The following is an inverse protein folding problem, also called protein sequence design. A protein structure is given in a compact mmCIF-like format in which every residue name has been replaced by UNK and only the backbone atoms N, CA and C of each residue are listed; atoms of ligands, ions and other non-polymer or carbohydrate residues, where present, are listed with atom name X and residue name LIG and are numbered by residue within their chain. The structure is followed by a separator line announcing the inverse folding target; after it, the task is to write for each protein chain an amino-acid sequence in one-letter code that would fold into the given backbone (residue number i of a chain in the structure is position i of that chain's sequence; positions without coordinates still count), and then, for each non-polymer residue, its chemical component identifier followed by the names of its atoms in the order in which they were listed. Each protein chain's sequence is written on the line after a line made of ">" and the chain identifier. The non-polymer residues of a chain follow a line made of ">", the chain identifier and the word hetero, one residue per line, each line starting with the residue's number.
data_IF_599498806030
#
_entry.id   IF_599498806030
#
_cell.length_a   1.000
_cell.length_b   1.000
_cell.length_c   1.000
_cell.angle_alpha   90.00
_cell.angle_beta   90.00
_cell.angle_gamma   90.00
#
_symmetry.space_group_name_H-M   'P 1'
#
loop_
_entity.id
_entity.type
_entity.pdbx_description
1 polymer ?
#
# COMPACT_ATOMS: atom_id res chain seq x y z
N UNK A 1 -18.60 -48.11 -16.68
CA UNK A 1 -19.55 -46.81 -15.61
C UNK A 1 -18.00 -45.96 -15.02
N UNK A 2 -16.92 -46.19 -15.19
CA UNK A 2 -15.75 -45.63 -14.46
C UNK A 2 -15.36 -43.91 -15.28
N UNK A 3 -15.58 -43.87 -16.45
CA UNK A 3 -15.20 -42.38 -17.30
C UNK A 3 -16.31 -41.48 -17.39
N UNK A 4 -17.09 -41.86 -16.74
CA UNK A 4 -18.27 -40.68 -16.81
C UNK A 4 -18.13 -39.55 -15.09
N UNK A 5 -17.39 -40.41 -14.25
CA UNK A 5 -17.22 -40.49 -12.63
C UNK A 5 -16.20 -39.17 -12.45
N UNK A 6 -15.23 -39.04 -12.88
CA UNK A 6 -13.57 -38.17 -12.94
C UNK A 6 -14.13 -36.95 -13.45
N UNK A 7 -15.10 -36.78 -14.66
CA UNK A 7 -15.36 -35.46 -14.93
C UNK A 7 -16.25 -34.41 -14.09
N UNK A 8 -17.38 -34.94 -13.47
CA UNK A 8 -18.27 -35.23 -12.63
C UNK A 8 -17.75 -34.43 -11.56
N UNK A 9 -16.45 -35.21 -10.77
CA UNK A 9 -15.92 -35.30 -9.55
C UNK A 9 -15.08 -34.29 -9.71
N UNK A 10 -14.22 -33.45 -10.49
CA UNK A 10 -13.30 -32.49 -11.21
C UNK A 10 -14.23 -31.07 -11.49
N UNK A 11 -15.49 -31.62 -11.67
CA UNK A 11 -16.63 -29.96 -11.94
C UNK A 11 -17.33 -29.73 -10.54
N UNK A 12 -17.42 -31.28 -9.91
CA UNK A 12 -17.81 -30.62 -8.13
C UNK A 12 -16.44 -29.95 -7.69
N UNK A 13 -15.85 -30.42 -7.64
CA UNK A 13 -14.67 -30.04 -6.92
C UNK A 13 -13.89 -28.24 -7.15
N UNK A 14 -13.70 -28.39 -8.85
CA UNK A 14 -13.89 -26.62 -9.21
C UNK A 14 -15.13 -25.88 -8.59
N UNK A 15 -16.40 -26.39 -8.46
CA UNK A 15 -17.41 -25.56 -8.10
C UNK A 15 -16.84 -25.11 -6.64
N UNK A 16 -16.32 -26.06 -6.02
CA UNK A 16 -16.22 -25.64 -4.50
C UNK A 16 -14.98 -25.21 -3.95
N UNK A 17 -13.80 -25.76 -4.72
CA UNK A 17 -12.33 -25.00 -4.82
C UNK A 17 -12.36 -23.46 -5.35
N UNK A 18 -12.71 -23.29 -6.73
CA UNK A 18 -12.80 -22.18 -7.11
C UNK A 18 -13.73 -20.88 -6.79
N UNK A 19 -14.45 -20.75 -5.98
CA UNK A 19 -15.13 -19.53 -5.53
C UNK A 19 -14.54 -19.12 -4.07
N UNK A 20 -14.01 -20.55 -3.73
CA UNK A 20 -13.08 -20.15 -2.34
C UNK A 20 -11.23 -19.38 -2.80
N UNK A 21 -11.16 -19.71 -4.02
CA UNK A 21 -10.31 -19.14 -4.75
C UNK A 21 -10.31 -17.61 -5.16
N UNK A 22 -11.07 -17.48 -5.07
CA UNK A 22 -11.81 -16.17 -6.46
C UNK A 22 -11.90 -15.10 -5.44
N UNK A 23 -12.99 -15.56 -4.73
CA UNK A 23 -13.38 -14.87 -3.08
C UNK A 23 -12.37 -14.67 -1.93
N UNK A 24 -11.99 -15.66 -1.69
CA UNK A 24 -10.54 -15.28 -0.47
C UNK A 24 -9.40 -14.82 -0.73
N UNK A 25 -8.78 -15.20 -1.32
CA UNK A 25 -6.96 -14.93 -1.27
C UNK A 25 -7.68 -13.76 -2.68
N UNK A 26 -8.05 -14.16 -3.96
CA UNK A 26 -8.25 -13.25 -4.94
C UNK A 26 -9.00 -12.16 -4.34
N UNK A 27 -10.14 -12.58 -3.42
CA UNK A 27 -11.15 -11.56 -3.11
C UNK A 27 -11.70 -10.93 -3.68
N UNK A 28 -12.36 -11.24 -5.02
CA UNK A 28 -13.02 -11.05 -5.90
C UNK A 28 -14.55 -10.41 -5.87
N UNK A 29 -14.95 -8.99 -5.92
CA UNK A 29 -15.95 -8.64 -5.14
C UNK A 29 -15.84 -8.16 -3.92
N UNK A 30 -15.22 -8.44 -3.42
CA UNK A 30 -15.26 -8.13 -1.99
C UNK A 30 -14.32 -6.73 -1.50
N UNK A 31 -14.94 -5.94 -0.39
CA UNK A 31 -14.21 -4.69 -0.23
C UNK A 31 -12.73 -5.33 0.71
N UNK A 32 -11.46 -5.14 -0.05
CA UNK A 32 -10.24 -5.26 0.46
C UNK A 32 -9.51 -3.96 1.53
N UNK A 33 -10.04 -2.60 1.09
CA UNK A 33 -9.88 -1.73 1.96
C UNK A 33 -9.91 -0.47 1.42
N UNK A 34 -9.28 0.97 1.52
CA UNK A 34 -9.82 2.03 0.41
C UNK A 34 -8.82 2.18 -0.47
N UNK A 35 -8.83 3.23 -1.04
CA UNK A 35 -7.73 3.93 -1.95
C UNK A 35 -6.26 4.06 -1.68
N UNK A 36 -5.14 3.37 -2.25
CA UNK A 36 -4.11 3.42 -1.93
C UNK A 36 -3.17 4.25 -2.12
N UNK A 37 -3.98 5.45 -2.14
CA UNK A 37 -3.34 7.27 -2.83
C UNK A 37 -3.49 7.92 -1.68
N UNK A 38 -4.61 7.67 -0.60
CA UNK A 38 -5.02 8.37 0.76
C UNK A 38 -4.60 7.84 1.77
N UNK A 39 -3.95 8.29 2.61
CA UNK A 39 -3.68 8.42 3.82
C UNK A 39 -4.01 7.98 4.85
N UNK A 40 -5.22 7.58 4.84
CA UNK A 40 -6.29 6.16 5.60
C UNK A 40 -5.87 4.90 5.60
N UNK A 41 -6.34 4.69 7.29
CA UNK A 41 -5.76 3.62 7.26
C UNK A 41 -7.82 2.80 8.28
N UNK A 42 -7.97 1.42 8.16
CA UNK A 42 -8.59 1.23 9.20
C UNK A 42 -8.27 0.04 10.01
N UNK A 43 -8.63 0.35 11.28
CA UNK A 43 -8.43 -0.59 12.52
C UNK A 43 -9.67 -1.44 12.51
N UNK A 44 -9.56 -2.87 12.77
CA UNK A 44 -10.73 -4.00 12.87
C UNK A 44 -10.10 -4.61 14.06
N UNK A 45 -11.28 -5.17 14.68
CA UNK A 45 -11.29 -6.23 15.58
C UNK A 45 -12.50 -6.97 15.72
N UNK A 46 -11.90 -8.36 16.08
CA UNK A 46 -12.69 -9.62 16.00
C UNK A 46 -13.19 -9.76 17.26
N UNK A 47 -14.35 -9.43 17.33
CA UNK A 47 -15.27 -10.16 18.83
C UNK A 47 -15.71 -8.55 19.62
N UNK A 48 -16.24 -9.18 20.77
CA UNK A 48 -16.20 -7.91 21.71
C UNK A 48 -15.24 -7.13 22.09
N UNK A 49 -15.02 -6.03 22.49
CA UNK A 49 -14.30 -4.90 22.99
C UNK A 49 -14.16 -5.24 23.70
N UNK A 50 -13.22 -5.63 25.50
CA UNK A 50 -13.36 -5.08 26.28
C UNK A 50 -13.41 -3.19 26.81
N UNK A 51 -13.50 -2.65 28.42
CA UNK A 51 -13.39 -1.84 28.45
C UNK A 51 -12.44 -0.87 28.25
N UNK A 52 -11.39 -1.38 28.77
CA UNK A 52 -9.54 -1.17 28.44
C UNK A 52 -9.62 -0.61 27.26
N UNK A 53 -10.31 -1.37 25.79
CA UNK A 53 -9.87 -1.08 24.21
C UNK A 53 -10.66 0.21 24.26
N UNK A 54 -12.18 0.04 24.30
CA UNK A 54 -12.52 1.00 24.30
C UNK A 54 -12.21 2.54 24.40
N UNK A 55 -11.84 2.43 26.22
CA UNK A 55 -10.65 3.83 27.00
C UNK A 55 -9.64 4.04 26.02
N UNK A 56 -8.75 3.12 25.88
CA UNK A 56 -7.69 3.57 24.69
C UNK A 56 -7.85 4.36 23.32
N UNK A 57 -9.16 3.44 22.38
CA UNK A 57 -9.58 4.44 21.43
C UNK A 57 -10.28 5.48 21.66
N UNK A 58 -10.95 5.76 22.70
CA UNK A 58 -11.79 6.79 23.18
C UNK A 58 -10.87 8.21 23.53
N UNK A 59 -9.85 7.54 24.30
CA UNK A 59 -8.87 8.72 25.16
C UNK A 59 -7.92 9.42 23.56
N UNK A 60 -7.56 8.45 22.58
CA UNK A 60 -6.94 8.68 21.20
C UNK A 60 -7.78 9.42 20.29
N UNK A 61 -9.28 9.62 20.22
CA UNK A 61 -10.49 9.90 19.55
C UNK A 61 -10.45 9.09 18.25
N UNK A 62 -10.13 7.87 18.22
CA UNK A 62 -9.78 7.03 17.00
C UNK A 62 -11.18 5.85 16.63
N UNK A 63 -11.94 6.15 15.45
CA UNK A 63 -12.98 4.88 15.12
C UNK A 63 -12.00 3.86 14.77
N UNK A 64 -13.18 2.90 14.56
CA UNK A 64 -12.58 1.17 14.51
C UNK A 64 -13.78 0.84 14.71
N UNK A 65 -13.77 -0.60 13.54
CA UNK A 65 -14.75 -1.27 13.01
C UNK A 65 -14.64 -3.49 13.97
N UNK A 66 -15.84 -3.73 14.44
CA UNK A 66 -15.78 -4.61 15.37
C UNK A 66 -16.75 -5.67 14.43
N UNK A 67 -16.08 -6.54 14.30
CA UNK A 67 -16.12 -7.67 13.39
C UNK A 67 -16.98 -8.97 14.48
N UNK A 68 -18.23 -8.58 14.79
CA UNK A 68 -19.27 -9.36 15.45
C UNK A 68 -19.68 -10.77 15.58
N UNK A 69 -19.83 -11.90 15.97
CA UNK A 69 -20.68 -12.81 15.68
C UNK A 69 -22.27 -12.32 16.05
N UNK A 70 -23.07 -13.20 15.54
CA UNK A 70 -24.05 -12.57 15.45
C UNK A 70 -25.46 -12.86 16.69
N UNK A 71 -24.54 -13.84 17.62
CA UNK A 71 -24.84 -13.93 18.95
C UNK A 71 -24.11 -12.95 20.01
N UNK A 72 -23.19 -12.47 19.50
CA UNK A 72 -22.41 -11.26 20.48
C UNK A 72 -22.97 -10.09 19.96
N UNK A 73 -23.80 -9.70 18.88
CA UNK A 73 -24.35 -8.67 18.31
C UNK A 73 -25.71 -8.28 19.17
N UNK A 74 -25.40 -7.56 20.53
CA UNK A 74 -26.71 -7.75 21.07
C UNK A 74 -26.89 -5.93 20.82
N UNK A 75 -28.44 -5.84 20.54
CA UNK A 75 -29.10 -3.99 20.76
C UNK A 75 -27.82 -3.15 21.34
N UNK A 76 -27.75 -3.31 22.80
CA UNK A 76 -27.17 -2.59 23.80
C UNK A 76 -26.10 -2.08 23.80
N UNK A 77 -25.11 -3.20 22.90
CA UNK A 77 -23.67 -2.97 22.54
C UNK A 77 -23.44 -1.96 20.89
N UNK A 78 -24.79 -2.58 20.40
CA UNK A 78 -24.63 -2.18 18.92
C UNK A 78 -24.78 -0.49 18.73
N UNK A 79 -25.85 -0.06 20.20
CA UNK A 79 -25.89 1.42 20.03
C UNK A 79 -24.76 1.88 21.48
N UNK A 80 -24.26 1.14 22.30
CA UNK A 80 -23.30 1.88 22.33
C UNK A 80 -21.83 1.62 21.66
N UNK A 81 -21.28 1.11 20.87
CA UNK A 81 -19.87 1.20 19.65
C UNK A 81 -20.31 2.35 19.11
N UNK A 82 -21.90 2.49 18.41
CA UNK A 82 -22.21 3.46 17.56
C UNK A 82 -21.59 4.64 18.21
N UNK A 83 -22.42 5.01 19.49
CA UNK A 83 -22.43 6.20 19.90
C UNK A 83 -21.02 6.86 20.24
N UNK A 84 -19.92 5.79 20.26
CA UNK A 84 -18.63 6.07 20.59
C UNK A 84 -18.05 6.27 18.91
N UNK A 85 -18.85 6.16 17.92
CA UNK A 85 -18.30 6.52 17.05
C UNK A 85 -17.31 5.12 16.26
N UNK A 86 -18.01 4.18 16.90
CA UNK A 86 -17.27 2.71 16.23
C UNK A 86 -18.10 2.33 15.20
N UNK A 87 -18.00 1.60 14.01
CA UNK A 87 -18.47 0.93 13.21
C UNK A 87 -19.04 -0.78 13.51
N UNK A 88 -19.87 -0.95 13.66
CA UNK A 88 -20.09 -2.80 13.57
C UNK A 88 -20.05 -3.28 12.72
N UNK A 89 -19.92 -4.66 12.14
CA UNK A 89 -19.68 -5.26 11.36
C UNK A 89 -19.95 -7.19 11.36
N UNK A 90 -20.67 -7.35 10.51
CA UNK A 90 -21.15 -9.06 10.88
C UNK A 90 -19.75 -10.04 10.77
N UNK A 91 -19.63 -11.04 11.61
CA UNK A 91 -18.62 -12.41 10.99
C UNK A 91 -19.32 -13.20 11.44
N UNK A 92 -19.50 -14.09 9.86
CA UNK A 92 -20.02 -15.69 10.50
C UNK A 92 -19.90 -16.18 8.76
N UNK A 93 -20.43 -17.51 8.82
CA UNK A 93 -20.90 -18.27 8.24
C UNK A 93 -21.66 -18.25 6.78
N UNK A 94 -21.57 -18.82 5.84
CA UNK A 94 -21.88 -18.62 4.57
C UNK A 94 -23.52 -18.58 3.80
N UNK A 95 -24.49 -18.95 4.48
CA UNK A 95 -25.41 -19.36 4.42
C UNK A 95 -27.12 -18.30 4.60
N UNK A 96 -26.61 -17.44 5.51
CA UNK A 96 -27.88 -16.98 5.99
C UNK A 96 -27.33 -15.48 6.54
N UNK A 97 -27.25 -14.50 5.92
CA UNK A 97 -27.08 -13.20 6.56
C UNK A 97 -28.79 -12.31 6.60
N UNK A 98 -29.06 -12.00 7.49
CA UNK A 98 -30.30 -11.58 7.84
C UNK A 98 -30.07 -9.98 8.03
N UNK A 99 -30.67 -8.62 7.53
CA UNK A 99 -30.38 -7.20 7.63
C UNK A 99 -30.82 -7.41 9.56
N UNK A 100 -29.65 -6.06 10.07
CA UNK A 100 -29.42 -5.78 11.46
C UNK A 100 -29.27 -4.21 10.97
N UNK A 101 -30.18 -3.50 12.00
CA UNK A 101 -30.47 -2.20 11.78
C UNK A 101 -28.56 -1.65 11.94
N UNK A 102 -28.24 -0.75 11.62
CA UNK A 102 -27.10 -0.16 11.32
C UNK A 102 -25.58 -0.66 10.89
N UNK A 103 -25.97 -2.06 10.65
CA UNK A 103 -24.47 -3.01 10.18
C UNK A 103 -24.42 -3.59 8.62
N UNK A 104 -23.88 -2.49 8.07
CA UNK A 104 -23.22 -2.57 6.75
C UNK A 104 -22.26 -3.31 6.17
N UNK A 105 -21.73 -4.19 6.52
CA UNK A 105 -20.46 -4.73 6.35
C UNK A 105 -20.69 -6.68 6.97
N UNK A 106 -19.97 -7.06 6.02
CA UNK A 106 -20.07 -8.48 6.81
C UNK A 106 -18.31 -9.09 5.86
N UNK A 107 -17.80 -9.79 7.33
CA UNK A 107 -16.76 -10.54 6.96
C UNK A 107 -17.05 -12.04 6.65
N UNK A 108 -17.00 -12.89 5.87
CA UNK A 108 -17.46 -14.22 5.63
C UNK A 108 -16.33 -14.96 6.36
N UNK A 109 -16.79 -16.01 7.52
CA UNK A 109 -15.48 -16.82 7.82
C UNK A 109 -15.30 -17.93 6.63
N UNK A 110 -15.82 -18.00 5.74
CA UNK A 110 -15.26 -18.97 4.33
C UNK A 110 -16.21 -18.28 3.44
N UNK A 111 -15.61 -18.54 2.30
CA UNK A 111 -15.85 -18.22 0.85
C UNK A 111 -16.99 -19.15 0.12
N UNK A 112 -18.10 -18.90 -0.67
CA UNK A 112 -18.48 -19.48 -1.12
C UNK A 112 -18.95 -18.96 -2.43
N UNK A 113 -19.81 -19.05 -3.99
CA UNK A 113 -19.55 -18.45 -4.96
C UNK A 113 -20.84 -17.24 -5.00
N UNK A 114 -21.77 -18.27 -3.80
CA UNK A 114 -23.22 -17.37 -3.65
C UNK A 114 -22.96 -16.11 -2.45
N UNK A 115 -21.65 -16.06 -1.79
CA UNK A 115 -21.26 -15.31 -0.40
C UNK A 115 -21.50 -14.01 -0.52
N UNK A 116 -21.43 -13.36 -2.16
CA UNK A 116 -21.13 -11.83 -2.58
C UNK A 116 -22.78 -11.73 -2.81
N UNK A 117 -23.45 -12.93 -3.58
CA UNK A 117 -24.91 -12.45 -3.49
C UNK A 117 -25.65 -12.82 -2.63
N UNK A 118 -25.64 -13.65 -1.58
CA UNK A 118 -26.19 -13.62 -0.37
C UNK A 118 -26.19 -11.74 0.75
N UNK A 119 -24.48 -11.84 0.51
CA UNK A 119 -24.36 -10.35 1.49
C UNK A 119 -25.35 -9.17 0.63
N UNK A 120 -25.19 -9.22 -0.23
CA UNK A 120 -25.78 -8.15 -0.77
C UNK A 120 -27.94 -8.08 -0.72
N UNK A 121 -28.38 -9.28 -1.00
CA UNK A 121 -29.64 -9.59 -0.95
C UNK A 121 -29.75 -9.06 0.48
N UNK A 122 -28.90 -9.05 2.00
CA UNK A 122 -29.53 -8.98 3.21
C UNK A 122 -28.83 -7.12 3.08
N UNK A 123 -28.09 -6.78 2.37
CA UNK A 123 -27.99 -5.41 2.23
C UNK A 123 -26.62 -5.04 3.04
N UNK A 124 -25.74 -5.63 2.63
CA UNK A 124 -24.30 -6.02 3.45
C UNK A 124 -23.26 -6.05 2.72
N UNK A 125 -22.42 -5.63 2.49
CA UNK A 125 -21.32 -5.55 1.81
C UNK A 125 -19.79 -6.49 2.30
N UNK A 126 -19.67 -7.28 1.50
CA UNK A 126 -18.45 -8.41 1.82
C UNK A 126 -17.65 -7.41 1.93
N UNK A 127 -16.38 -8.27 2.79
CA UNK A 127 -15.02 -7.38 3.03
C UNK A 127 -14.22 -8.68 3.20
N UNK A 128 -12.87 -8.60 3.08
CA UNK A 128 -12.06 -9.87 3.06
C UNK A 128 -11.00 -9.64 4.64
N UNK A 129 -10.88 -10.47 5.39
CA UNK A 129 -9.99 -9.88 6.55
C UNK A 129 -9.14 -9.51 5.95
N UNK A 130 -8.97 -8.15 7.13
CA UNK A 130 -7.86 -7.16 6.75
C UNK A 130 -6.85 -7.56 6.75
N UNK A 131 -5.16 -6.98 6.85
CA UNK A 131 -4.21 -7.70 7.01
C UNK A 131 -3.86 -8.38 8.73
N UNK A 132 -3.94 -9.52 9.40
CA UNK A 132 -3.48 -9.94 10.41
C UNK A 132 -2.51 -9.45 10.83
N UNK A 133 -2.28 -8.28 12.57
CA UNK A 133 -1.01 -8.26 12.67
C UNK A 133 -1.20 -8.63 14.18
N UNK A 134 -0.04 -9.17 14.62
CA UNK A 134 0.41 -10.64 15.97
C UNK A 134 -0.01 -9.63 17.06
N UNK A 135 0.19 -8.33 17.23
CA UNK A 135 0.13 -7.08 17.90
C UNK A 135 0.43 -5.94 17.31
N UNK A 136 0.18 -4.52 18.48
CA UNK A 136 -0.23 -3.39 17.53
C UNK A 136 0.80 -2.62 17.62
N UNK A 137 2.40 -2.96 17.82
CA UNK A 137 3.63 -2.50 17.34
C UNK A 137 3.91 -3.20 16.12
N UNK A 138 3.12 -4.42 15.55
CA UNK A 138 3.63 -4.90 14.30
C UNK A 138 2.41 -4.53 13.15
N UNK A 139 1.54 -3.55 13.66
CA UNK A 139 0.55 -2.66 13.03
C UNK A 139 1.39 -1.61 11.73
N UNK A 140 2.62 -1.12 12.66
CA UNK A 140 3.39 -0.24 12.43
C UNK A 140 4.09 -0.76 11.07
N UNK A 141 4.73 -2.07 10.74
CA UNK A 141 5.04 -2.56 9.55
C UNK A 141 4.48 -2.73 8.67
N UNK A 142 3.34 -2.98 9.08
CA UNK A 142 2.32 -3.48 8.06
C UNK A 142 0.80 -1.99 7.37
N UNK A 143 1.27 -1.19 7.68
CA UNK A 143 0.78 0.10 7.85
C UNK A 143 0.98 0.53 5.77
N UNK A 144 0.01 0.74 5.41
CA UNK A 144 0.04 1.28 4.25
C UNK A 144 -1.19 2.22 3.69
N UNK A 145 -1.39 3.03 2.99
CA UNK A 145 -2.35 4.02 2.21
C UNK A 145 -3.64 3.20 1.84
N UNK A 146 -4.87 3.18 2.19
CA UNK A 146 -5.73 3.39 2.41
C UNK A 146 -6.14 1.30 3.07
N UNK A 147 -5.12 0.83 3.59
CA UNK A 147 -5.03 -0.94 4.44
C UNK A 147 -6.04 -0.93 5.67
N UNK A 148 -6.81 -2.16 5.72
CA UNK A 148 -7.18 -2.44 6.87
C UNK A 148 -6.30 -3.48 7.73
N UNK A 149 -5.91 -3.08 9.06
CA UNK A 149 -5.28 -4.09 9.77
C UNK A 149 -6.24 -4.50 10.93
N UNK A 150 -6.22 -5.86 10.84
CA UNK A 150 -6.70 -6.46 12.13
C UNK A 150 -5.98 -7.02 13.22
N UNK A 151 -5.93 -6.09 14.55
CA UNK A 151 -5.50 -6.54 15.53
C UNK A 151 -6.40 -7.19 16.51
N UNK A 152 -5.35 -7.41 17.39
CA UNK A 152 -5.93 -8.49 18.52
C UNK A 152 -6.86 -7.54 19.64
N UNK A 153 -7.58 -8.35 20.67
CA UNK A 153 -8.71 -7.16 21.79
C UNK A 153 -7.97 -6.70 22.37
N UNK A 154 -6.43 -7.15 22.70
CA UNK A 154 -5.75 -6.90 23.61
C UNK A 154 -5.11 -5.63 23.30
N UNK A 155 -5.28 -4.30 23.75
CA UNK A 155 -4.89 -3.34 24.23
C UNK A 155 -3.45 -2.68 24.10
N UNK A 156 -2.50 -3.84 24.57
CA UNK A 156 -1.22 -3.58 24.89
C UNK A 156 -0.50 -2.92 24.07
N UNK A 157 -0.11 -1.46 23.88
CA UNK A 157 0.85 -0.86 22.98
C UNK A 157 0.04 -0.06 22.10
N UNK A 158 -1.40 -0.37 22.36
CA UNK A 158 -1.85 -0.21 20.92
C UNK A 158 -1.99 1.62 20.99
N UNK A 159 -1.89 2.73 22.18
CA UNK A 159 -1.79 3.97 22.30
C UNK A 159 -0.49 4.64 21.30
N UNK A 160 0.83 3.46 22.00
CA UNK A 160 1.70 4.22 21.06
C UNK A 160 1.43 4.08 19.90
N UNK A 161 1.43 3.05 19.20
CA UNK A 161 1.19 2.62 17.65
C UNK A 161 0.33 3.70 17.20
N UNK A 162 -0.86 4.13 17.86
CA UNK A 162 -1.67 5.06 17.39
C UNK A 162 -1.40 6.74 17.37
N UNK A 163 -0.76 6.88 18.31
CA UNK A 163 0.26 7.56 17.91
C UNK A 163 1.26 8.06 16.80
N UNK A 164 2.15 6.72 17.03
CA UNK A 164 3.29 6.80 15.68
C UNK A 164 2.45 6.86 14.14
N UNK A 165 1.23 6.40 14.00
CA UNK A 165 0.62 6.13 12.94
C UNK A 165 0.59 7.28 12.84
N UNK A 166 0.12 8.60 13.37
CA UNK A 166 -0.65 9.67 13.33
C UNK A 166 1.03 10.50 12.98
N UNK A 167 1.96 10.35 13.52
CA UNK A 167 2.87 11.02 13.70
C UNK A 167 3.69 10.61 11.74
N UNK A 168 2.92 9.12 11.38
CA UNK A 168 3.71 8.85 9.76
C UNK A 168 2.10 9.73 8.78
N UNK A 169 1.54 10.32 9.28
CA UNK A 169 0.64 11.06 8.75
C UNK A 169 -0.41 9.81 8.15
N UNK A 170 -0.78 9.20 8.81
CA UNK A 170 -1.95 8.22 8.76
C UNK A 170 -3.11 8.85 9.45
N UNK A 171 -4.37 8.84 8.41
CA UNK A 171 -5.93 9.25 9.30
C UNK A 171 -6.58 7.65 9.52
N UNK A 172 -7.24 7.74 10.85
CA UNK A 172 -7.39 6.33 11.26
C UNK A 172 -8.92 6.74 11.14
N UNK A 173 -9.81 5.69 10.27
CA UNK A 173 -11.12 5.44 9.84
C UNK A 173 -11.89 4.42 10.24
N UNK A 174 -13.59 4.20 10.23
CA UNK A 174 -13.87 2.75 10.22
C UNK A 174 -13.81 2.45 8.42
N UNK A 175 -14.17 1.02 8.52
CA UNK A 175 -13.86 0.48 6.77
C UNK A 175 -14.83 0.84 6.14
N UNK A 176 -16.00 1.19 6.86
CA UNK A 176 -16.93 2.02 5.78
C UNK A 176 -16.73 3.48 5.05
N UNK A 177 -15.96 4.57 6.14
CA UNK A 177 -15.27 5.50 6.06
C UNK A 177 -14.29 6.13 5.34
N UNK A 178 -13.49 5.06 4.62
CA UNK A 178 -12.52 4.95 3.79
C UNK A 178 -13.04 5.13 2.66
N UNK A 179 -11.90 6.10 2.03
CA UNK A 179 -11.99 6.70 0.25
C UNK A 179 -12.34 5.33 -0.51
N UNK A 180 -13.06 5.52 -1.78
CA UNK A 180 -12.72 4.75 -2.70
C UNK A 180 -12.28 3.29 -2.34
N UNK A 181 -13.48 2.50 -1.78
CA UNK A 181 -13.25 1.21 -1.83
C UNK A 181 -13.06 0.18 -2.70
N UNK A 182 -11.31 -0.12 -2.37
CA UNK A 182 -11.24 -0.89 -3.02
C UNK A 182 -11.50 -2.26 -3.06
N UNK A 183 -12.26 -2.98 -4.04
CA UNK A 183 -12.64 -4.16 -4.19
C UNK A 183 -11.83 -5.45 -5.16
N UNK A 184 -11.13 -6.36 -4.60
CA UNK A 184 -10.36 -7.53 -5.29
C UNK A 184 -11.04 -7.64 -7.34
N UNK A 185 -9.85 -7.57 -7.62
CA UNK A 185 -10.34 -7.73 -9.29
C UNK A 185 -9.18 -8.92 -9.68
N UNK A 186 -9.41 -9.60 -10.67
CA UNK A 186 -8.25 -10.56 -11.29
C UNK A 186 -6.68 -9.76 -11.26
N UNK A 187 -6.59 -8.44 -11.70
CA UNK A 187 -5.77 -7.87 -12.01
C UNK A 187 -5.22 -7.68 -10.94
N UNK A 188 -5.55 -7.34 -9.37
CA UNK A 188 -5.18 -7.20 -8.02
C UNK A 188 -4.63 -8.30 -7.48
N UNK A 189 -5.70 -9.45 -7.83
CA UNK A 189 -4.62 -10.56 -7.59
C UNK A 189 -3.34 -10.80 -8.10
N UNK A 190 -3.11 -10.83 -9.77
CA UNK A 190 -1.89 -10.79 -9.99
C UNK A 190 -1.00 -10.27 -9.68
N UNK A 191 -1.09 -8.74 -9.73
CA UNK A 191 -0.17 -7.81 -9.10
C UNK A 191 0.13 -7.90 -7.22
N UNK A 192 -0.95 -8.60 -6.62
CA UNK A 192 -0.24 -9.19 -5.21
C UNK A 192 0.78 -10.40 -5.24
N UNK A 193 0.36 -11.44 -6.52
CA UNK A 193 1.50 -12.36 -6.84
C UNK A 193 2.69 -12.12 -6.93
N UNK A 194 2.49 -10.84 -7.92
CA UNK A 194 3.47 -10.19 -8.44
C UNK A 194 4.83 -9.29 -7.79
N UNK A 195 3.80 -8.41 -6.62
CA UNK A 195 4.72 -8.18 -5.27
C UNK A 195 5.19 -9.24 -4.43
N UNK A 196 4.63 -9.81 -3.97
CA UNK A 196 5.11 -11.09 -3.29
C UNK A 196 6.24 -12.03 -4.10
N UNK A 197 6.39 -12.17 -5.52
CA UNK A 197 7.54 -13.03 -5.76
C UNK A 197 8.76 -12.03 -6.51
N UNK A 198 8.27 -11.20 -7.25
CA UNK A 198 9.37 -10.24 -8.38
C UNK A 198 9.70 -9.17 -7.69
N UNK A 199 8.72 -8.33 -7.02
CA UNK A 199 9.11 -7.38 -6.41
C UNK A 199 10.08 -7.35 -5.02
N UNK A 200 9.48 -8.33 -4.18
CA UNK A 200 10.05 -8.77 -3.17
C UNK A 200 11.73 -9.56 -2.86
N UNK A 201 11.93 -10.47 -4.08
CA UNK A 201 12.98 -10.49 -4.72
C UNK A 201 14.03 -9.87 -5.09
N UNK A 202 13.42 -8.83 -6.00
CA UNK A 202 14.37 -7.70 -6.42
C UNK A 202 14.83 -7.07 -5.11
N UNK A 203 13.96 -6.40 -4.32
CA UNK A 203 13.93 -6.05 -3.12
C UNK A 203 15.96 -6.62 -2.32
N UNK A 204 15.40 -7.84 -2.51
CA UNK A 204 16.35 -8.72 -1.45
C UNK A 204 17.90 -8.48 -2.37
N UNK A 205 17.63 -8.94 -3.36
CA UNK A 205 18.86 -9.10 -4.53
C UNK A 205 19.65 -7.68 -4.28
N UNK A 206 18.92 -6.49 -4.33
CA UNK A 206 19.34 -4.95 -4.49
C UNK A 206 19.62 -4.54 -3.23
N UNK A 207 19.44 -5.11 -1.88
CA UNK A 207 19.55 -4.90 -1.01
C UNK A 207 19.13 -3.37 -0.90
N UNK A 208 17.85 -3.25 -0.92
CA UNK A 208 16.67 -1.63 -0.67
C UNK A 208 16.07 -1.55 0.23
N UNK A 209 16.67 -0.06 1.26
CA UNK A 209 16.05 -0.05 2.05
C UNK A 209 14.73 0.85 2.04
N UNK A 210 13.63 0.42 2.33
CA UNK A 210 12.38 1.17 2.33
C UNK A 210 11.97 2.21 2.71
N UNK A 211 12.12 3.44 2.26
CA UNK A 211 11.79 4.88 3.21
C UNK A 211 10.06 4.92 3.05
N UNK A 212 9.26 3.74 3.32
CA UNK A 212 8.02 3.60 2.63
C UNK A 212 7.29 4.19 4.34
N UNK A 213 8.01 3.69 5.39
CA UNK A 213 6.95 4.14 6.57
C UNK A 213 6.04 5.47 6.57
N UNK A 214 6.31 6.83 6.02
CA UNK A 214 5.14 7.84 6.11
C UNK A 214 4.10 7.32 5.08
N UNK A 215 2.87 7.53 5.61
CA UNK A 215 1.71 7.60 5.20
C UNK A 215 1.36 8.29 2.92
N UNK A 216 2.77 9.19 2.60
CA UNK A 216 2.76 9.72 1.81
C UNK A 216 4.19 9.31 1.13
N UNK A 217 4.96 8.75 1.46
CA UNK A 217 6.49 7.96 1.22
C UNK A 217 6.47 7.51 -0.15
N UNK A 218 7.09 7.94 -1.29
CA UNK A 218 7.41 7.26 -2.46
C UNK A 218 8.68 6.32 -2.59
N UNK A 219 9.20 6.51 -2.16
CA UNK A 219 11.11 6.02 -2.28
C UNK A 219 11.20 4.94 -1.62
N UNK A 220 12.50 3.81 -2.00
CA UNK A 220 13.12 2.92 -2.10
C UNK A 220 14.82 3.47 -1.96
N UNK A 221 15.75 3.22 -1.14
CA UNK A 221 17.13 3.47 -1.46
C UNK A 221 17.85 2.17 -1.50
N UNK A 222 18.76 2.27 -2.33
CA UNK A 222 19.90 1.18 -2.50
C UNK A 222 21.11 2.03 -2.63
N UNK A 223 22.33 1.28 -1.99
CA UNK A 223 23.53 1.80 -2.16
C UNK A 223 24.12 1.40 -3.48
N UNK A 224 24.25 2.20 -4.47
CA UNK A 224 24.80 2.01 -5.05
C UNK A 224 25.86 3.10 -6.39
N UNK A 225 26.82 2.95 -6.95
CA UNK A 225 27.79 3.72 -7.56
C UNK A 225 26.67 4.34 -8.85
N UNK A 226 27.35 5.56 -9.32
CA UNK A 226 26.21 6.54 -9.96
C UNK A 226 26.96 5.77 -11.46
N UNK A 227 26.03 4.77 -12.56
CA UNK A 227 25.90 4.20 -14.05
C UNK A 227 25.92 5.28 -14.71
N UNK A 228 25.35 6.26 -14.78
CA UNK A 228 24.90 7.50 -15.93
C UNK A 228 26.55 8.02 -15.90
N UNK A 229 26.27 8.73 -17.10
CA UNK A 229 27.99 9.22 -17.97
C UNK A 229 27.97 10.18 -17.19
N UNK A 230 28.98 10.82 -17.03
CA UNK A 230 29.79 11.99 -16.44
C UNK A 230 28.86 12.81 -16.96
N UNK A 231 28.21 13.35 -15.99
CA UNK A 231 27.64 15.00 -16.04
C UNK A 231 27.67 16.33 -15.01
N UNK A 232 27.89 16.95 -15.81
CA UNK A 232 27.73 18.82 -14.68
C UNK A 232 26.42 19.21 -14.33
N UNK A 233 26.02 19.33 -13.31
CA UNK A 233 24.98 20.04 -12.23
C UNK A 233 24.72 21.10 -12.70
N UNK A 234 23.69 21.65 -12.31
CA UNK A 234 23.43 23.33 -12.58
C UNK A 234 24.12 24.22 -12.39
N UNK A 235 24.74 23.75 -11.26
CA UNK A 235 25.57 24.55 -10.14
C UNK A 235 27.30 25.01 -10.58
N UNK A 236 27.54 23.68 -11.55
CA UNK A 236 28.25 23.74 -12.55
C UNK A 236 29.54 22.50 -11.96
N UNK A 237 28.91 21.77 -11.41
CA UNK A 237 29.78 20.96 -10.22
C UNK A 237 29.71 19.63 -11.08
N UNK A 238 30.98 18.86 -11.07
CA UNK A 238 31.15 17.83 -11.79
C UNK A 238 30.45 16.47 -11.66
N UNK A 239 29.46 15.64 -11.73
CA UNK A 239 29.16 14.48 -11.29
C UNK A 239 29.92 12.94 -12.10
N UNK A 240 31.25 12.40 -11.65
CA UNK A 240 31.68 11.45 -12.32
C UNK A 240 30.97 10.56 -12.30
N UNK A 241 30.85 9.57 -13.80
CA UNK A 241 30.69 7.97 -13.76
C UNK A 241 30.86 7.43 -12.55
N UNK A 242 30.56 6.17 -11.81
CA UNK A 242 30.96 5.78 -11.03
C UNK A 242 30.97 6.29 -9.50
N UNK A 243 30.79 7.37 -9.34
CA UNK A 243 30.97 7.90 -7.89
C UNK A 243 30.23 7.02 -6.98
N UNK A 244 30.76 7.37 -5.72
CA UNK A 244 30.20 6.82 -4.40
C UNK A 244 28.43 7.43 -4.59
N UNK A 245 27.46 6.33 -4.82
CA UNK A 245 25.82 6.85 -4.95
C UNK A 245 25.08 6.39 -3.69
N UNK A 246 23.85 6.91 -4.04
CA UNK A 246 22.82 5.79 -3.84
C UNK A 246 21.71 5.98 -4.90
N UNK A 247 21.10 4.64 -5.44
CA UNK A 247 19.97 4.64 -6.02
C UNK A 247 18.78 4.81 -5.94
N UNK A 248 18.11 5.47 -6.41
CA UNK A 248 16.49 6.12 -5.69
C UNK A 248 15.52 5.19 -6.73
N UNK A 249 14.76 4.40 -5.48
CA UNK A 249 13.97 3.55 -6.55
C UNK A 249 12.48 3.99 -6.10
N UNK A 250 11.43 3.84 -7.16
CA UNK A 250 10.13 5.00 -7.21
C UNK A 250 9.05 3.46 -6.49
N UNK A 251 8.41 3.14 -5.31
CA UNK A 251 7.52 2.11 -5.04
C UNK A 251 5.97 2.54 -6.18
N UNK A 252 5.93 1.78 -7.39
CA UNK A 252 5.07 1.71 -8.45
C UNK A 252 3.64 1.89 -7.83
N UNK A 253 3.20 0.97 -6.81
CA UNK A 253 2.30 0.97 -6.26
C UNK A 253 1.63 1.95 -5.69
N UNK A 254 2.37 2.47 -4.76
CA UNK A 254 1.86 3.47 -4.23
C UNK A 254 1.83 5.24 -4.81
N UNK A 255 2.95 5.36 -5.65
CA UNK A 255 3.17 6.29 -7.18
C UNK A 255 1.86 6.57 -7.94
N UNK A 256 1.41 5.30 -8.52
CA UNK A 256 0.57 5.20 -9.48
C UNK A 256 -1.26 5.05 -8.56
N UNK A 257 -1.32 5.02 -7.35
CA UNK A 257 -2.39 4.87 -6.53
C UNK A 257 -2.82 6.51 -5.94
N UNK A 258 -1.20 7.40 -5.67
CA UNK A 258 -1.32 8.78 -5.67
C UNK A 258 -1.43 9.78 -6.77
N UNK A 259 -1.04 9.15 -7.63
CA UNK A 259 -0.82 9.93 -9.11
C UNK A 259 -2.33 9.33 -9.85
N UNK A 260 -3.45 8.85 -9.46
CA UNK A 260 -4.87 8.97 -9.85
C UNK A 260 -5.83 9.68 -9.34
N UNK A 261 -5.26 10.06 -7.88
CA UNK A 261 -5.55 11.38 -7.10
C UNK A 261 -5.55 12.64 -7.82
N UNK A 262 -4.31 13.05 -7.94
CA UNK A 262 -3.73 13.73 -9.08
C UNK A 262 -2.74 14.13 -8.98
N UNK A 263 -2.07 14.55 -10.55
CA UNK A 263 -1.06 15.07 -10.66
C UNK A 263 -0.21 15.95 -9.48
N UNK A 264 -0.74 16.83 -9.29
CA UNK A 264 -0.23 17.37 -8.16
C UNK A 264 -0.12 17.15 -6.55
N UNK A 265 -1.06 16.28 -6.32
CA UNK A 265 -0.86 15.16 -5.08
C UNK A 265 0.05 14.86 -5.40
N UNK A 266 0.79 13.77 -6.05
CA UNK A 266 1.98 13.13 -7.08
C UNK A 266 2.97 14.26 -6.45
N UNK A 267 3.42 15.17 -6.99
CA UNK A 267 4.75 15.90 -7.10
C UNK A 267 4.61 16.28 -5.81
N UNK A 268 3.51 16.44 -5.11
CA UNK A 268 4.16 17.16 -3.58
C UNK A 268 4.65 15.66 -2.88
N UNK A 269 3.68 14.05 -3.06
CA UNK A 269 4.40 13.44 -2.63
C UNK A 269 5.90 12.84 -2.99
N UNK A 270 5.88 12.94 -3.96
CA UNK A 270 7.31 12.90 -4.48
C UNK A 270 8.50 14.14 -3.76
N UNK A 271 7.94 15.34 -4.03
CA UNK A 271 8.64 16.17 -3.09
C UNK A 271 9.26 16.20 -1.79
N UNK A 272 8.21 15.97 -0.88
CA UNK A 272 7.91 15.18 0.64
C UNK A 272 8.92 13.62 0.75
N UNK A 273 8.41 13.47 -0.22
CA UNK A 273 9.71 12.09 -0.06
C UNK A 273 10.89 11.84 -0.50
N UNK A 274 11.83 13.37 -0.98
CA UNK A 274 13.00 13.59 -1.27
C UNK A 274 13.55 13.86 -0.16
N UNK A 275 12.57 14.02 1.34
CA UNK A 275 13.06 14.97 2.55
C UNK A 275 13.17 13.41 3.53
N UNK A 276 13.04 12.17 3.12
CA UNK A 276 12.77 11.15 3.65
C UNK A 276 14.23 10.38 3.40
N UNK A 277 14.61 11.06 1.89
CA UNK A 277 15.63 10.34 1.46
C UNK A 277 17.31 11.36 2.07
N UNK A 278 16.78 12.64 1.73
CA UNK A 278 17.76 13.41 2.63
C UNK A 278 18.42 13.12 3.74
N UNK A 279 17.29 13.02 4.85
CA UNK A 279 17.36 12.40 6.20
C UNK A 279 17.94 11.02 5.93
N UNK A 280 17.87 9.97 4.79
CA UNK A 280 18.26 8.49 5.24
C UNK A 280 19.78 8.85 4.95
N UNK A 281 20.18 9.83 3.53
CA UNK A 281 21.60 9.69 3.32
C UNK A 281 22.28 10.65 4.77
N UNK A 282 21.98 11.13 5.57
CA UNK A 282 22.11 12.09 6.87
C UNK A 282 22.55 11.17 7.76
N UNK A 283 21.66 10.28 7.98
CA UNK A 283 21.64 9.13 9.43
C UNK A 283 21.97 8.07 9.60
N UNK A 284 21.80 7.24 8.46
CA UNK A 284 21.85 6.17 7.97
C UNK A 284 24.03 6.04 7.53
N UNK A 285 24.43 4.72 8.43
CA UNK A 285 25.86 4.92 7.98
C UNK A 285 25.71 3.73 6.70
N UNK A 286 24.86 3.21 5.95
CA UNK A 286 24.76 2.74 5.07
C UNK A 286 25.04 3.49 3.68
N UNK A 287 24.57 5.18 3.89
CA UNK A 287 24.92 6.12 2.75
C UNK A 287 25.78 7.58 3.30
N UNK A 288 26.75 7.02 4.11
CA UNK A 288 27.82 7.80 4.87
C UNK A 288 28.48 8.66 3.52
N UNK A 289 28.96 7.44 2.52
CA UNK A 289 30.01 7.87 1.40
C UNK A 289 29.62 8.67 -0.26
N UNK A 290 27.67 8.52 0.14
CA UNK A 290 27.48 8.41 -0.75
C UNK A 290 27.48 10.79 -1.44
N UNK A 291 27.63 10.12 -2.33
CA UNK A 291 28.10 11.53 -3.00
C UNK A 291 27.01 12.10 -4.05
N UNK A 292 26.07 10.88 -4.43
CA UNK A 292 24.94 11.57 -5.08
C UNK A 292 23.83 10.72 -5.76
N UNK A 293 22.81 11.08 -5.40
CA UNK A 293 21.66 10.57 -5.11
C UNK A 293 21.32 10.34 -6.85
N UNK A 294 20.70 9.18 -7.25
CA UNK A 294 20.55 9.03 -8.91
C UNK A 294 19.87 7.74 -9.09
N UNK A 295 18.56 7.87 -10.37
CA UNK A 295 17.69 7.00 -11.02
C UNK A 295 17.75 6.81 -11.98
N UNK A 296 17.24 5.66 -12.61
CA UNK A 296 16.88 5.66 -14.32
C UNK A 296 15.78 5.51 -14.60
N UNK A 297 14.89 6.61 -15.13
CA UNK A 297 13.54 6.82 -14.68
C UNK A 297 12.86 7.40 -16.57
N UNK A 298 11.25 7.42 -16.44
CA UNK A 298 10.71 7.86 -17.25
C UNK A 298 10.09 8.88 -16.94
N UNK A 299 10.26 9.77 -15.54
CA UNK A 299 10.00 10.97 -15.29
C UNK A 299 10.71 11.95 -15.37
N UNK A 300 11.95 11.83 -15.85
CA UNK A 300 12.88 13.08 -16.08
C UNK A 300 12.45 14.46 -15.78
N UNK A 301 11.57 14.80 -16.97
CA UNK A 301 10.90 15.96 -16.79
C UNK A 301 10.73 17.05 -15.66
N UNK A 302 9.97 15.84 -14.89
CA UNK A 302 9.09 15.91 -13.60
C UNK A 302 10.39 16.15 -12.16
N UNK A 303 11.48 15.44 -12.56
CA UNK A 303 12.09 16.08 -11.52
C UNK A 303 13.78 16.63 -11.56
N UNK A 304 14.00 17.47 -12.80
CA UNK A 304 14.10 18.78 -13.10
C UNK A 304 13.98 19.74 -12.18
N UNK A 305 12.56 19.71 -11.87
CA UNK A 305 12.65 21.28 -11.26
C UNK A 305 12.73 20.97 -9.52
N UNK A 306 12.85 19.76 -9.21
CA UNK A 306 13.19 19.20 -8.01
C UNK A 306 15.01 19.45 -7.66
N UNK A 307 16.03 19.78 -8.99
CA UNK A 307 16.83 20.14 -8.91
C UNK A 307 17.95 18.53 -9.52
N UNK A 308 17.50 17.71 -9.93
CA UNK A 308 17.81 16.78 -10.69
C UNK A 308 18.57 17.02 -12.08
N UNK A 309 19.75 16.49 -12.37
CA UNK A 309 20.11 16.92 -13.80
C UNK A 309 19.58 15.89 -14.54
N UNK A 310 19.37 15.70 -16.32
CA UNK A 310 19.01 14.69 -16.65
C UNK A 310 20.54 14.47 -17.62
N UNK A 311 20.58 13.04 -17.45
CA UNK A 311 21.77 12.82 -18.77
C UNK A 311 20.71 11.64 -19.65
N UNK A 312 21.51 11.54 -21.02
CA UNK A 312 20.86 10.66 -21.49
C UNK A 312 21.78 9.03 -21.54
N UNK A 313 21.41 8.38 -21.98
CA UNK A 313 21.49 7.15 -21.96
C UNK A 313 22.90 6.70 -23.38
N UNK A 314 24.15 6.60 -23.05
CA UNK A 314 25.11 5.61 -24.06
C UNK A 314 24.55 4.84 -24.91
N UNK A 315 23.64 3.97 -25.17
CA UNK A 315 23.23 3.08 -26.04
C UNK A 315 21.64 3.48 -26.08
N UNK A 316 21.04 4.07 -27.37
CA UNK A 316 19.84 3.69 -27.62
C UNK A 316 18.90 2.71 -27.96
N UNK A 317 19.51 1.59 -28.16
CA UNK A 317 19.10 0.01 -27.59
C UNK A 317 18.92 -0.05 -26.92
N UNK A 318 19.62 0.28 -25.60
CA UNK A 318 19.33 -0.20 -24.59
C UNK A 318 18.29 0.63 -23.92
N UNK A 319 18.18 1.96 -24.24
CA UNK A 319 17.43 3.05 -23.33
C UNK A 319 15.78 2.41 -24.47
N UNK A 320 15.85 1.65 -25.57
CA UNK A 320 14.53 1.65 -25.69
C UNK A 320 13.80 0.17 -25.38
N UNK A 321 14.62 -0.54 -24.67
CA UNK A 321 14.68 -1.83 -24.02
C UNK A 321 13.88 -1.52 -22.95
N UNK A 322 14.68 -0.44 -22.09
CA UNK A 322 14.21 -0.05 -21.01
C UNK A 322 13.06 0.48 -20.88
N UNK A 323 12.58 1.14 -21.85
CA UNK A 323 11.67 1.73 -22.05
C UNK A 323 10.40 1.06 -22.36
N UNK A 324 11.00 -0.05 -22.95
CA UNK A 324 9.48 -1.18 -23.15
C UNK A 324 9.04 -1.59 -21.80
N UNK A 325 10.41 -2.44 -20.99
CA UNK A 325 10.02 -2.90 -19.99
C UNK A 325 9.49 -2.13 -18.49
N UNK A 326 10.33 -0.38 -18.71
CA UNK A 326 9.25 0.33 -17.71
C UNK A 326 7.94 0.27 -18.13
N UNK A 327 7.56 0.49 -19.22
CA UNK A 327 6.01 0.71 -19.83
C UNK A 327 5.12 -0.40 -19.55
N UNK A 328 5.75 -1.81 -19.69
CA UNK A 328 4.94 -2.97 -19.26
C UNK A 328 4.78 -3.32 -17.85
N UNK A 329 5.41 -2.53 -16.94
CA UNK A 329 5.48 -2.47 -15.80
C UNK A 329 4.58 -1.23 -15.09
N UNK A 330 4.94 -0.46 -15.98
CA UNK A 330 3.50 0.68 -15.85
C UNK A 330 2.21 0.73 -16.09
N UNK A 331 2.10 -0.07 -17.15
CA UNK A 331 0.65 -0.70 -17.59
C UNK A 331 0.73 -1.61 -16.95
N UNK A 332 1.26 -3.06 -16.11
CA UNK A 332 0.77 -3.81 -15.40
C UNK A 332 0.19 -3.10 -13.96
N UNK A 333 0.70 -2.21 -13.28
CA UNK A 333 0.16 -1.45 -12.16
C UNK A 333 -0.55 -0.48 -12.11
N UNK A 334 -1.24 -0.37 -13.77
CA UNK A 334 -2.18 0.34 -13.70
C UNK A 334 -2.14 2.43 -14.21
N UNK A 335 -0.93 2.46 -14.39
CA UNK A 335 -1.09 3.77 -15.18
C UNK A 335 -1.49 3.46 -16.48
N UNK A 336 -2.43 5.04 -17.10
CA UNK A 336 -2.71 5.32 -18.27
C UNK A 336 -1.94 5.20 -19.25
N UNK A 337 -1.86 5.09 -20.34
CA UNK A 337 -1.17 5.18 -21.86
C UNK A 337 -1.09 6.21 -21.99
N UNK A 338 0.28 6.97 -22.62
CA UNK A 338 0.26 8.32 -22.33
C UNK A 338 0.36 8.70 -24.05
N UNK A 339 0.40 7.60 -24.57
CA UNK A 339 0.81 8.13 -26.34
C UNK A 339 1.72 8.14 -26.88
N UNK A 340 2.82 8.65 -26.29
CA UNK A 340 4.15 9.02 -26.32
C UNK A 340 4.92 7.82 -25.88
N UNK A 341 6.13 7.12 -26.63
CA UNK A 341 7.19 6.77 -26.21
C UNK A 341 8.32 7.77 -25.36
N UNK A 342 8.37 7.61 -24.20
CA UNK A 342 9.55 8.67 -23.46
C UNK A 342 10.67 7.41 -23.52
N UNK A 343 11.33 7.86 -23.27
CA UNK A 343 13.22 7.04 -23.52
C UNK A 343 13.39 7.49 -21.77
N UNK A 344 14.08 6.37 -21.22
CA UNK A 344 14.60 5.93 -19.93
C UNK A 344 15.86 7.58 -19.92
N UNK A 345 15.56 8.23 -18.64
CA UNK A 345 17.42 9.23 -18.74
C UNK A 345 17.62 8.55 -17.31
N UNK A 346 18.93 9.06 -17.09
CA UNK A 346 19.28 8.52 -15.76
C UNK A 346 19.15 10.34 -15.27
N UNK A 347 18.78 10.07 -13.82
CA UNK A 347 18.59 11.34 -13.34
C UNK A 347 19.96 11.66 -11.69
N UNK A 348 20.39 12.51 -11.45
CA UNK A 348 21.21 12.91 -10.90
C UNK A 348 20.85 13.92 -9.99
N UNK A 349 21.51 13.98 -8.02
CA UNK A 349 21.74 15.39 -8.03
C UNK A 349 22.87 14.78 -6.66
N UNK A 350 23.66 15.90 -6.35
CA UNK A 350 24.90 15.79 -5.95
C UNK A 350 23.70 15.92 -4.24
N UNK A 351 24.90 15.44 -3.24
CA UNK A 351 24.52 15.45 -1.47
C UNK A 351 24.45 16.53 -1.37
N UNK A 352 25.05 17.59 -1.75
CA UNK A 352 24.87 19.52 -1.05
C UNK A 352 23.58 19.79 -1.51
N UNK A 353 23.27 19.89 -2.70
CA UNK A 353 21.94 20.49 -3.47
C UNK A 353 20.81 19.25 -3.15
N UNK A 354 21.13 18.16 -2.76
CA UNK A 354 20.28 17.27 -1.62
C UNK A 354 19.69 17.88 -0.20
N UNK A 355 21.24 17.83 0.35
CA UNK A 355 20.42 18.57 1.79
C UNK A 355 20.19 20.07 1.71
N UNK A 356 20.82 20.38 0.43
CA UNK A 356 20.16 22.50 1.10
C UNK A 356 18.76 22.11 0.76
N UNK A 357 18.60 21.59 -0.29
CA UNK A 357 16.51 21.47 -0.85
C UNK A 357 15.63 20.88 0.37
N UNK A 358 16.24 19.63 0.77
CA UNK A 358 15.67 18.44 1.33
C UNK A 358 16.12 17.99 2.58
N UNK A 359 17.15 18.72 3.59
CA UNK A 359 17.88 18.14 4.33
C UNK A 359 17.27 18.47 5.74
N UNK A 360 16.23 20.35 5.49
CA UNK A 360 16.07 20.68 6.91
C UNK A 360 14.30 19.66 7.31
N UNK A 361 15.01 19.18 8.85
CA UNK A 361 13.39 18.29 9.47
C UNK A 361 12.71 19.41 9.80
N UNK A 362 11.48 18.87 9.72
CA UNK A 362 10.03 19.59 9.74
C UNK A 362 10.49 19.55 11.51
N UNK A 363 10.54 21.26 12.16
CA UNK A 363 10.18 20.43 13.44
C UNK A 363 8.24 20.20 14.02
#
# INVERSE_FOLDING_TARGET
>A
MRRRTLPLLLTALAAVTLPRLLHGPLGLGVVQGGHGGKSELALTFNGVPGTNLLAVLRAANVPATFFLKREEAHPELLAHLRAEGHQVALRGGTWRYAPMDGVTHVRPDGYTPLTVAHARRAHLTPTTPGVRVTSAAHALDRAEPGAVLTLPLDPTGLADTLQELRARGYTLHTVDALYGPRRGTPRAAVLRAWRATVDARFDRQKNLTPLTTRARALFRLGAAPYEGPSTVNAEGRLLPHGAPGAELHLHNGRFVAVADLSAITALRAIRDSLRDVAHAVQTDPRYADTQVVWALTLFHDVLGPLGFTSADMADPRQARLFAFGMDALRRLYGARATGRTILPKYIVMDRQTLLERYGQTRG
#
